data_IF_992366564153
#
_entry.id   IF_992366564153
#
_cell.length_a   1.000
_cell.length_b   1.000
_cell.length_c   1.000
_cell.angle_alpha   90.00
_cell.angle_beta   90.00
_cell.angle_gamma   90.00
#
_symmetry.space_group_name_H-M   'P 1'
#
loop_
_entity.id
_entity.type
_entity.pdbx_description
1 polymer ?
#
# COMPACT_ATOMS: atom_id res chain seq x y z
N UNK A 1 -0.92 14.60 -21.44
CA UNK A 1 0.28 13.96 -20.91
C UNK A 1 0.02 12.12 -20.98
N UNK A 2 0.51 11.33 -21.80
CA UNK A 2 0.00 10.11 -21.53
C UNK A 2 0.56 9.34 -19.87
N UNK A 3 0.04 8.66 -19.25
CA UNK A 3 -0.07 8.07 -18.36
C UNK A 3 0.76 6.84 -18.62
N UNK A 4 1.67 7.07 -18.54
CA UNK A 4 2.91 6.06 -18.64
C UNK A 4 2.94 5.02 -17.41
N UNK A 5 2.13 3.99 -17.45
CA UNK A 5 2.17 2.68 -15.90
C UNK A 5 3.49 2.44 -15.65
N UNK A 6 4.27 2.91 -14.65
CA UNK A 6 5.18 1.92 -14.18
C UNK A 6 5.89 0.81 -14.10
N UNK A 7 4.13 -0.04 -14.05
CA UNK A 7 4.25 -1.38 -14.20
C UNK A 7 3.92 -2.07 -15.73
N UNK A 8 4.42 -1.94 -16.58
CA UNK A 8 4.58 -2.26 -17.95
C UNK A 8 5.29 -3.61 -18.31
N UNK A 9 5.53 -3.85 -19.81
CA UNK A 9 5.69 -5.06 -19.55
C UNK A 9 7.04 -6.21 -19.37
N UNK A 10 7.99 -4.96 -19.97
CA UNK A 10 9.51 -4.45 -19.69
C UNK A 10 9.92 -4.75 -17.62
N UNK A 11 8.96 -4.21 -17.50
CA UNK A 11 8.97 -3.85 -15.52
C UNK A 11 8.80 -5.41 -15.18
N UNK A 12 8.15 -6.17 -15.75
CA UNK A 12 7.58 -7.41 -15.43
C UNK A 12 8.55 -8.76 -16.02
N UNK A 13 9.38 -8.12 -16.76
CA UNK A 13 10.39 -9.35 -17.80
C UNK A 13 11.63 -9.08 -16.68
N UNK A 14 12.10 -7.89 -16.16
CA UNK A 14 13.10 -7.35 -14.84
C UNK A 14 12.98 -8.23 -13.84
N UNK A 15 11.64 -8.70 -13.29
CA UNK A 15 11.12 -9.24 -12.09
C UNK A 15 11.55 -10.85 -12.36
N UNK A 16 11.60 -11.19 -13.62
CA UNK A 16 12.22 -12.46 -14.07
C UNK A 16 13.38 -12.52 -13.37
N UNK A 17 14.45 -11.93 -14.04
CA UNK A 17 15.65 -11.44 -13.88
C UNK A 17 15.97 -11.75 -12.60
N UNK A 18 15.46 -10.52 -11.48
CA UNK A 18 15.58 -9.61 -10.11
C UNK A 18 15.52 -10.92 -9.10
N UNK A 19 13.84 -10.99 -9.89
CA UNK A 19 12.99 -11.86 -7.95
C UNK A 19 12.61 -12.95 -8.53
N UNK A 20 13.14 -14.12 -8.10
CA UNK A 20 12.73 -15.44 -8.28
C UNK A 20 11.35 -15.74 -7.79
N UNK A 21 10.05 -15.26 -8.45
CA UNK A 21 8.58 -15.43 -7.92
C UNK A 21 7.87 -15.90 -9.28
N UNK A 22 7.95 -16.51 -8.79
CA UNK A 22 7.16 -17.98 -10.35
C UNK A 22 5.52 -17.28 -10.16
N UNK A 23 5.01 -17.49 -9.04
CA UNK A 23 3.80 -16.80 -8.93
C UNK A 23 3.24 -15.50 -9.13
N UNK A 24 4.11 -14.64 -9.73
CA UNK A 24 3.87 -13.33 -10.50
C UNK A 24 4.02 -13.43 -11.97
N UNK A 25 4.31 -14.77 -12.80
CA UNK A 25 5.22 -14.87 -14.24
C UNK A 25 3.82 -14.52 -14.81
N UNK A 26 3.89 -14.22 -16.10
CA UNK A 26 2.56 -14.19 -17.15
C UNK A 26 2.97 -16.10 -17.49
N UNK A 27 1.54 -16.40 -17.77
CA UNK A 27 1.88 -17.92 -17.88
C UNK A 27 1.15 -18.10 -19.41
N UNK A 28 2.83 -18.77 -19.94
CA UNK A 28 2.62 -18.77 -21.18
C UNK A 28 1.89 -19.14 -22.10
N UNK A 29 0.79 -20.43 -21.53
CA UNK A 29 -0.32 -20.64 -22.10
C UNK A 29 -1.42 -19.76 -22.36
N UNK A 30 -1.44 -18.51 -21.35
CA UNK A 30 -2.89 -17.85 -21.62
C UNK A 30 -2.48 -15.72 -22.18
N UNK A 31 -1.05 -16.06 -21.63
CA UNK A 31 -0.72 -14.92 -21.55
C UNK A 31 -0.92 -13.84 -20.65
N UNK A 32 -1.86 -14.42 -19.86
CA UNK A 32 -2.37 -13.97 -18.47
C UNK A 32 -1.29 -13.37 -17.53
N UNK A 33 -1.49 -12.70 -16.74
CA UNK A 33 -0.78 -12.80 -15.20
C UNK A 33 -1.83 -12.90 -14.32
N UNK A 34 -1.03 -13.90 -13.54
CA UNK A 34 -2.25 -14.90 -12.52
C UNK A 34 -2.59 -13.48 -11.25
N UNK A 35 -4.12 -13.63 -10.79
CA UNK A 35 -4.76 -12.84 -10.65
C UNK A 35 -3.54 -13.02 -8.96
N UNK A 36 -3.41 -12.11 -8.47
CA UNK A 36 -2.40 -11.37 -7.40
C UNK A 36 -3.50 -11.54 -6.12
N UNK A 37 -3.26 -12.50 -5.08
CA UNK A 37 -3.66 -12.03 -3.84
C UNK A 37 -4.01 -11.11 -2.70
N UNK A 38 -3.43 -9.62 -3.42
CA UNK A 38 -3.74 -8.50 -2.93
C UNK A 38 -4.44 -7.51 -3.78
N UNK A 39 -4.97 -8.23 -4.55
CA UNK A 39 -5.83 -7.46 -5.76
C UNK A 39 -6.96 -7.05 -4.67
N UNK A 40 -8.32 -5.97 -4.29
CA UNK A 40 -9.52 -6.23 -3.69
C UNK A 40 -10.30 -6.30 -4.60
N UNK A 41 -11.45 -7.21 -4.75
CA UNK A 41 -12.11 -7.22 -5.62
C UNK A 41 -13.30 -6.08 -5.42
N UNK A 42 -14.32 -5.83 -6.41
CA UNK A 42 -15.34 -4.85 -6.80
C UNK A 42 -15.93 -4.51 -5.23
N UNK A 43 -16.45 -5.64 -4.53
CA UNK A 43 -16.88 -5.22 -2.92
C UNK A 43 -15.76 -4.94 -2.01
N UNK A 44 -14.62 -5.43 -1.64
CA UNK A 44 -14.17 -4.63 -1.28
C UNK A 44 -13.62 -3.17 -1.12
N UNK A 45 -13.39 -2.78 -2.54
CA UNK A 45 -13.00 -1.40 -3.16
C UNK A 45 -14.18 -0.68 -2.63
N UNK A 46 -15.37 -1.17 -2.58
CA UNK A 46 -16.77 0.11 -2.60
C UNK A 46 -16.82 -0.02 -1.09
N UNK A 47 -16.42 -1.16 -0.03
CA UNK A 47 -16.58 -0.93 1.45
C UNK A 47 -15.48 0.35 1.69
N UNK A 48 -14.14 0.06 1.22
CA UNK A 48 -13.21 0.89 1.22
C UNK A 48 -13.59 2.17 0.86
N UNK A 49 -13.88 2.22 0.06
CA UNK A 49 -14.60 3.78 -0.43
C UNK A 49 -14.98 4.52 0.07
N UNK A 50 -16.28 3.75 0.44
CA UNK A 50 -17.24 4.26 1.31
C UNK A 50 -16.97 5.01 2.89
N UNK A 51 -15.90 4.11 3.22
CA UNK A 51 -15.32 4.24 4.77
C UNK A 51 -14.66 5.58 4.82
N UNK A 52 -13.79 5.69 3.77
CA UNK A 52 -12.88 6.90 3.51
C UNK A 52 -14.11 8.18 3.30
N UNK A 53 -15.06 8.07 2.54
CA UNK A 53 -16.18 9.06 2.68
C UNK A 53 -16.78 9.23 4.10
N UNK A 54 -17.09 8.46 4.74
CA UNK A 54 -17.46 8.46 5.74
C UNK A 54 -16.36 8.84 6.85
N UNK A 55 -15.03 8.36 6.60
CA UNK A 55 -14.01 9.10 7.88
C UNK A 55 -14.13 10.53 7.81
N UNK A 56 -14.36 10.83 9.17
CA UNK A 56 -14.03 12.37 9.50
C UNK A 56 -13.25 12.38 10.85
N UNK A 57 -11.84 13.56 10.24
CA UNK A 57 -11.37 13.64 11.50
C UNK A 57 -11.59 14.79 12.49
N UNK A 58 -11.36 14.60 13.76
CA UNK A 58 -11.86 15.60 14.40
C UNK A 58 -11.07 17.01 14.60
N UNK A 59 -10.06 17.64 13.45
CA UNK A 59 -9.50 19.04 12.99
C UNK A 59 -8.13 18.71 12.17
N UNK A 60 -8.22 20.02 11.82
CA UNK A 60 -6.90 19.63 10.82
C UNK A 60 -6.11 18.76 10.51
N UNK A 61 -5.66 17.51 10.88
CA UNK A 61 -4.46 17.00 10.90
C UNK A 61 -4.59 16.24 9.26
N UNK A 62 -5.65 16.37 8.51
CA UNK A 62 -5.74 15.97 7.31
C UNK A 62 -6.82 16.68 6.58
N UNK A 63 -6.30 16.99 5.24
CA UNK A 63 -7.83 17.67 4.47
C UNK A 63 -8.85 16.43 4.14
N UNK A 64 -9.90 17.30 3.53
CA UNK A 64 -10.96 16.71 3.77
C UNK A 64 -10.98 15.52 3.12
N UNK A 65 -10.63 13.99 3.28
CA UNK A 65 -10.18 12.89 2.15
C UNK A 65 -11.58 12.23 1.28
N UNK A 66 -12.79 12.39 1.59
CA UNK A 66 -13.94 12.34 1.05
C UNK A 66 -13.89 12.96 -0.38
N UNK A 67 -12.66 14.03 -0.72
CA UNK A 67 -13.06 14.70 -1.74
C UNK A 67 -11.67 13.95 -3.05
N UNK A 68 -11.22 13.26 -2.37
CA UNK A 68 -10.40 11.85 -2.77
C UNK A 68 -11.00 10.80 -3.94
N UNK A 69 -12.51 10.62 -3.03
CA UNK A 69 -12.82 9.37 -2.93
C UNK A 69 -14.11 9.33 -4.34
N UNK A 70 -13.38 9.06 -5.21
CA UNK A 70 -14.50 8.33 -6.70
C UNK A 70 -15.30 7.15 -6.43
N UNK A 71 -16.55 7.38 -6.55
CA UNK A 71 -17.49 6.10 -6.08
C UNK A 71 -17.81 5.53 -7.25
N UNK A 72 -17.72 6.18 -8.91
CA UNK A 72 -18.09 5.82 -9.71
C UNK A 72 -17.07 4.79 -10.20
N UNK A 73 -15.87 5.06 -10.30
CA UNK A 73 -14.61 4.42 -10.48
C UNK A 73 -14.13 3.64 -9.70
N UNK A 74 -14.38 4.16 -7.91
CA UNK A 74 -13.80 3.02 -6.93
C UNK A 74 -12.66 3.47 -7.07
N UNK A 75 -12.18 4.86 -6.65
CA UNK A 75 -10.58 5.22 -6.95
C UNK A 75 -10.45 6.48 -6.01
N UNK A 76 -9.19 6.30 -5.67
CA UNK A 76 -8.79 7.73 -4.71
C UNK A 76 -7.98 8.40 -6.06
N UNK A 77 -8.03 9.32 -5.90
CA UNK A 77 -7.19 10.43 -6.99
C UNK A 77 -7.38 11.81 -5.87
N UNK A 78 -6.16 12.78 -6.79
CA UNK A 78 -6.15 14.08 -5.90
C UNK A 78 -5.49 14.03 -4.51
N UNK A 79 -5.34 13.05 -4.20
CA UNK A 79 -4.31 13.19 -2.65
C UNK A 79 -3.30 13.63 -2.99
N UNK A 80 -3.66 15.04 -2.20
CA UNK A 80 -1.91 15.83 -1.95
C UNK A 80 -0.48 14.82 -1.17
N UNK A 81 0.73 15.57 -1.27
CA UNK A 81 1.44 14.38 -0.41
C UNK A 81 1.09 14.43 1.23
N UNK A 82 0.36 15.69 1.69
CA UNK A 82 0.02 15.63 3.07
C UNK A 82 -0.82 14.27 3.56
N UNK A 83 -2.05 14.39 3.15
CA UNK A 83 -3.18 13.32 2.51
C UNK A 83 -2.42 11.67 2.51
N UNK A 84 -1.45 11.89 1.52
CA UNK A 84 -0.49 10.37 1.14
C UNK A 84 0.28 10.04 2.70
N UNK A 85 0.61 11.16 3.19
CA UNK A 85 1.59 10.75 4.55
C UNK A 85 0.86 10.32 5.51
N UNK A 86 -0.60 10.80 5.89
CA UNK A 86 -1.72 10.67 6.47
C UNK A 86 -1.92 9.12 6.76
N UNK A 87 -2.20 8.95 5.39
CA UNK A 87 -2.96 7.51 5.27
C UNK A 87 -1.56 6.61 4.71
N UNK A 88 -0.63 7.11 4.55
CA UNK A 88 0.74 5.70 4.65
C UNK A 88 0.96 5.28 5.94
N UNK A 89 0.91 6.58 7.18
CA UNK A 89 1.05 6.46 8.51
C UNK A 89 0.22 5.65 9.81
N UNK A 90 -1.39 5.95 8.91
CA UNK A 90 -2.51 5.67 10.37
C UNK A 90 -3.40 4.72 9.12
N UNK A 91 -3.89 5.02 8.33
CA UNK A 91 -4.72 4.84 7.46
C UNK A 91 -5.11 3.26 6.77
N UNK A 92 -3.65 3.33 6.34
CA UNK A 92 -3.07 1.85 5.64
C UNK A 92 -3.60 0.66 6.72
N UNK A 93 -2.95 0.78 8.16
CA UNK A 93 -3.48 -0.39 9.03
C UNK A 93 -4.42 -0.55 9.23
N UNK A 94 -5.56 0.40 9.25
CA UNK A 94 -6.96 0.39 9.52
C UNK A 94 -7.88 0.38 8.00
N UNK A 95 -7.55 0.78 7.12
CA UNK A 95 -8.45 0.52 6.09
C UNK A 95 -7.98 -0.91 5.17
N UNK A 96 -7.13 -1.17 5.54
CA UNK A 96 -6.96 -3.21 4.82
C UNK A 96 -6.98 -3.94 6.21
N UNK A 97 -7.43 -4.05 6.98
CA UNK A 97 -7.58 -4.91 8.06
C UNK A 97 -8.28 -6.04 7.79
N UNK A 98 -9.16 -5.40 7.51
CA UNK A 98 -10.90 -6.66 6.63
C UNK A 98 -10.76 -7.01 5.68
N UNK A 99 -9.82 -6.49 4.61
CA UNK A 99 -9.91 -6.27 3.57
C UNK A 99 -8.86 -7.39 2.39
N UNK A 100 -7.90 -7.35 3.46
CA UNK A 100 -6.96 -8.39 2.61
C UNK A 100 -6.17 -9.55 3.60
N UNK A 101 -5.64 -10.96 3.06
CA UNK A 101 -5.14 -11.55 4.06
C UNK A 101 -4.35 -10.67 5.21
N UNK A 102 -4.05 -11.74 6.11
CA UNK A 102 -3.48 -11.01 7.02
C UNK A 102 -1.79 -11.43 7.45
N UNK A 103 -1.49 -11.99 6.56
CA UNK A 103 0.17 -12.19 6.25
C UNK A 103 0.29 -11.16 4.75
N UNK A 104 -0.24 -9.99 4.12
CA UNK A 104 -0.02 -9.41 3.59
C UNK A 104 -0.19 -7.88 4.90
N UNK A 105 -1.63 -7.56 5.00
CA UNK A 105 -1.88 -6.79 6.01
C UNK A 105 -0.65 -6.25 7.36
N UNK A 106 -0.09 -7.34 7.71
CA UNK A 106 1.12 -7.29 8.91
C UNK A 106 2.18 -6.81 8.49
N UNK A 107 2.66 -6.72 7.06
CA UNK A 107 3.95 -5.92 6.76
C UNK A 107 3.49 -4.94 6.38
N UNK A 108 2.32 -4.59 5.57
CA UNK A 108 1.77 -3.12 4.99
C UNK A 108 1.77 -2.11 6.84
N UNK A 109 1.07 -3.03 7.70
CA UNK A 109 0.92 -2.36 9.03
C UNK A 109 2.10 -2.18 9.90
N UNK A 110 3.31 -3.19 9.62
CA UNK A 110 4.72 -2.77 9.73
C UNK A 110 5.29 -2.06 9.23
N UNK A 111 5.63 -1.45 8.18
CA UNK A 111 5.81 -0.74 7.17
C UNK A 111 5.18 1.05 7.52
N UNK A 112 4.01 0.62 7.93
CA UNK A 112 2.97 2.43 8.56
C UNK A 112 3.73 2.57 9.75
N UNK A 113 4.11 1.80 10.69
CA UNK A 113 3.92 2.26 12.06
C UNK A 113 5.59 2.56 11.95
N UNK A 114 6.45 2.00 11.04
CA UNK A 114 8.02 2.08 10.79
C UNK A 114 7.76 3.78 10.16
N UNK A 115 6.66 4.27 9.59
CA UNK A 115 6.94 5.64 9.22
C UNK A 115 6.25 6.66 10.39
N UNK A 116 5.44 6.21 11.31
CA UNK A 116 5.04 7.18 12.05
C UNK A 116 5.97 7.12 13.23
N UNK A 117 6.80 5.95 13.41
CA UNK A 117 7.73 6.16 14.44
C UNK A 117 9.13 7.26 14.00
N UNK A 118 9.72 7.00 12.44
CA UNK A 118 10.35 8.21 12.20
C UNK A 118 9.97 9.24 11.91
N UNK A 119 8.32 9.45 11.73
CA UNK A 119 7.79 11.20 11.84
C UNK A 119 7.34 11.76 13.06
N UNK A 120 8.15 10.72 14.14
CA UNK A 120 7.88 11.20 15.77
C UNK A 120 8.70 12.53 15.99
N UNK A 121 7.72 13.55 16.88
CA UNK A 121 8.27 14.75 17.28
C UNK A 121 9.70 14.05 17.95
N UNK A 122 9.72 13.19 19.03
CA UNK A 122 10.66 12.78 19.43
C UNK A 122 11.09 11.64 18.93
N UNK A 123 12.75 11.43 18.56
CA UNK A 123 12.98 9.65 18.75
C UNK A 123 14.48 9.61 19.62
N UNK A 124 14.57 8.59 20.08
CA UNK A 124 15.65 8.44 21.07
C UNK A 124 16.60 7.31 19.83
N UNK A 125 17.67 7.86 20.34
CA UNK A 125 19.04 6.88 19.49
C UNK A 125 19.06 5.66 19.72
N UNK A 126 18.50 4.80 21.00
CA UNK A 126 17.88 3.15 20.80
C UNK A 126 16.98 3.18 20.15
N UNK A 127 16.15 3.82 19.69
CA UNK A 127 14.68 3.74 18.88
C UNK A 127 15.04 4.14 17.57
N UNK A 128 16.04 4.61 17.28
CA UNK A 128 16.87 4.93 15.54
C UNK A 128 17.17 3.54 15.52
N UNK A 129 17.72 3.40 16.15
CA UNK A 129 19.16 2.13 15.66
C UNK A 129 18.01 0.68 15.78
N UNK A 130 17.00 0.47 16.57
CA UNK A 130 15.93 -0.72 16.29
C UNK A 130 15.19 -0.24 14.85
N UNK A 131 14.97 0.99 14.41
CA UNK A 131 14.75 1.41 13.36
C UNK A 131 14.95 0.54 12.24
N UNK A 132 16.55 1.02 12.29
CA UNK A 132 17.45 0.85 11.00
C UNK A 132 17.38 -0.89 10.77
N UNK A 133 17.37 -1.61 11.95
CA UNK A 133 17.62 -3.12 12.11
C UNK A 133 16.35 -3.48 11.49
N UNK A 134 15.22 -2.97 11.68
CA UNK A 134 13.72 -3.33 11.32
C UNK A 134 13.70 -2.82 9.91
N UNK A 135 13.97 -1.99 9.21
CA UNK A 135 13.90 -2.15 7.81
C UNK A 135 13.53 -2.76 6.99
N UNK A 136 14.89 -3.26 6.86
CA UNK A 136 15.55 -4.23 5.97
C UNK A 136 14.37 -5.98 6.08
N UNK A 137 13.90 -6.11 7.21
CA UNK A 137 13.40 -7.19 7.65
C UNK A 137 11.53 -6.99 7.13
N UNK A 138 11.27 -5.81 7.09
CA UNK A 138 9.54 -5.03 6.49
C UNK A 138 9.84 -5.39 5.11
N UNK A 139 11.08 -4.61 4.94
CA UNK A 139 11.15 -4.28 3.17
C UNK A 139 11.22 -6.01 2.47
N UNK A 140 11.96 -7.28 3.40
CA UNK A 140 11.96 -8.40 2.47
C UNK A 140 10.69 -8.95 2.93
N UNK A 141 10.00 -8.81 3.76
CA UNK A 141 8.56 -9.57 4.00
C UNK A 141 7.76 -8.65 2.63
N UNK A 142 7.89 -7.25 2.85
CA UNK A 142 6.86 -6.67 1.45
C UNK A 142 7.52 -7.17 0.27
N UNK A 143 9.00 -7.40 -0.14
CA UNK A 143 8.77 -8.27 -1.47
C UNK A 143 8.52 -9.48 -1.30
N UNK A 144 8.68 -10.62 -0.99
CA UNK A 144 7.77 -11.70 -0.78
C UNK A 144 6.55 -11.42 -0.97
N UNK A 145 5.43 -10.68 -1.10
CA UNK A 145 4.60 -10.67 -1.31
C UNK A 145 4.00 -10.11 -2.50
N UNK A 146 5.22 -9.00 -2.76
CA UNK A 146 4.70 -7.79 -4.05
C UNK A 146 5.56 -7.84 -5.12
N UNK A 147 6.60 -8.69 -4.87
CA UNK A 147 7.91 -8.23 -5.97
C UNK A 147 8.27 -9.89 -6.16
#
# INVERSE_FOLDING_TARGET
MSREKKDNTKSREDLKILFHHPKLLQNESTKKYPKTCYILDGKAKEVLCKWLQELRFPDSYMSNIRRCVDMNKLKLLGMNSHDCYVFMQWLISIAFRELIPRNMWQPLTELSLFFKSLTSITITEEYMRQLEKNIPLILNKLKRIFL
#
